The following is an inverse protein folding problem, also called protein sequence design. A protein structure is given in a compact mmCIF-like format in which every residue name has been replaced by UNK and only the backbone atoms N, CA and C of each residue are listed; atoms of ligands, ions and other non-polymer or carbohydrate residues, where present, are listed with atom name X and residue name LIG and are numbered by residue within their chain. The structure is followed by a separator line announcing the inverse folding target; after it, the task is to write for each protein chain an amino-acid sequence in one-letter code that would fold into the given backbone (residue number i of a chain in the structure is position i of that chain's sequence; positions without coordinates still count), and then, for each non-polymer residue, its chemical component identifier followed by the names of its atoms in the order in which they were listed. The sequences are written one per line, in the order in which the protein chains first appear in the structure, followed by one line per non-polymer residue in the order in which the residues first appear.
data_IF_766547170926
#
_entry.id   IF_766547170926
#
_cell.length_a   1.000
_cell.length_b   1.000
_cell.length_c   1.000
_cell.angle_alpha   90.00
_cell.angle_beta   90.00
_cell.angle_gamma   90.00
#
_symmetry.space_group_name_H-M   'P 1'
#
loop_
_entity.id
_entity.type
_entity.pdbx_description
1 polymer ?
#
# COMPACT_ATOMS: atom_id res chain seq x y z
N UNK A 1 -6.41 23.66 46.75
CA UNK A 1 -6.98 23.41 45.36
C UNK A 1 -6.87 23.78 44.25
N UNK A 2 -5.46 24.79 44.34
CA UNK A 2 -5.16 25.34 43.12
C UNK A 2 -3.97 24.29 42.01
N UNK A 3 -3.41 23.18 42.56
CA UNK A 3 -2.99 22.04 41.82
C UNK A 3 -3.50 21.23 41.01
N UNK A 4 -4.80 20.45 41.34
CA UNK A 4 -5.67 19.10 41.02
C UNK A 4 -5.97 19.92 39.55
N UNK A 5 -6.19 21.58 39.79
CA UNK A 5 -6.63 21.68 37.94
C UNK A 5 -5.86 22.05 37.04
N UNK A 6 -4.74 22.08 37.89
CA UNK A 6 -3.09 22.63 36.95
C UNK A 6 -3.36 21.15 36.05
N UNK A 7 -3.06 19.66 37.08
CA UNK A 7 -2.93 18.51 36.07
C UNK A 7 -3.97 18.19 35.36
N UNK A 8 -4.99 18.41 35.72
CA UNK A 8 -6.15 18.51 34.61
C UNK A 8 -5.68 19.14 33.52
N UNK A 9 -5.74 20.43 33.47
CA UNK A 9 -5.28 20.89 32.22
C UNK A 9 -4.10 20.73 31.44
N UNK A 10 -3.11 19.76 32.38
CA UNK A 10 -1.87 19.40 31.12
C UNK A 10 -2.05 18.37 30.54
N UNK A 11 -3.39 17.49 31.25
CA UNK A 11 -3.67 16.40 30.65
C UNK A 11 -4.13 16.22 29.30
N UNK A 12 -4.56 17.62 28.40
CA UNK A 12 -4.80 18.13 27.30
C UNK A 12 -4.52 18.53 26.47
N UNK A 13 -2.99 18.88 27.36
CA UNK A 13 -2.35 19.99 26.25
C UNK A 13 -1.02 19.26 25.63
N UNK A 14 -0.95 18.30 25.63
CA UNK A 14 -0.28 16.96 24.63
C UNK A 14 -0.93 16.48 23.26
N UNK A 15 -1.63 17.48 22.56
CA UNK A 15 -1.76 17.06 21.58
C UNK A 15 -0.33 17.52 20.52
N UNK A 16 0.25 16.19 20.69
CA UNK A 16 1.46 16.52 19.32
C UNK A 16 0.45 16.82 18.01
N UNK A 17 0.79 18.06 17.41
CA UNK A 17 0.90 18.39 15.91
C UNK A 17 1.94 17.91 15.16
N UNK A 18 1.84 16.24 14.86
CA UNK A 18 2.36 15.81 14.48
C UNK A 18 2.99 17.02 13.29
N UNK A 19 4.09 17.29 12.94
CA UNK A 19 4.67 18.06 11.92
C UNK A 19 4.45 17.14 10.72
N UNK A 20 3.29 17.21 9.53
CA UNK A 20 3.81 16.51 8.54
C UNK A 20 3.87 16.92 7.80
N UNK A 21 5.41 16.13 7.18
CA UNK A 21 6.12 16.23 6.30
C UNK A 21 5.50 16.67 4.75
N UNK A 22 5.62 17.56 4.35
CA UNK A 22 5.19 17.54 2.76
C UNK A 22 6.36 17.82 1.65
N UNK A 23 6.07 17.02 0.61
CA UNK A 23 6.93 17.14 -0.65
C UNK A 23 5.86 17.98 -1.71
N UNK A 24 6.74 18.52 -2.90
CA UNK A 24 6.44 19.11 -3.79
C UNK A 24 6.24 17.83 -4.72
N UNK A 25 5.43 17.78 -5.81
CA UNK A 25 4.86 16.78 -6.65
C UNK A 25 5.29 17.71 -8.18
N UNK A 26 5.77 16.73 -9.05
CA UNK A 26 6.35 17.09 -10.22
C UNK A 26 6.09 15.91 -11.28
N UNK A 27 5.42 15.93 -12.41
CA UNK A 27 5.34 14.75 -12.89
C UNK A 27 4.82 14.99 -14.82
N UNK A 28 5.66 13.90 -15.09
CA UNK A 28 5.76 13.94 -16.55
C UNK A 28 5.45 12.48 -17.59
N UNK A 29 4.14 12.82 -18.17
CA UNK A 29 3.94 11.74 -19.75
C UNK A 29 5.15 11.53 -20.15
N UNK A 30 5.73 10.38 -20.54
CA UNK A 30 6.54 9.87 -21.38
C UNK A 30 7.85 10.98 -21.40
N UNK A 31 8.25 11.26 -20.02
CA UNK A 31 9.21 12.21 -19.74
C UNK A 31 11.01 12.36 -21.08
N UNK A 32 10.98 13.69 -22.00
CA UNK A 32 11.75 13.52 -22.61
C UNK A 32 11.94 12.29 -23.96
N UNK A 33 10.73 11.59 -24.02
CA UNK A 33 10.64 11.10 -25.69
C UNK A 33 10.21 11.70 -26.51
N UNK A 34 10.00 12.76 -26.76
CA UNK A 34 9.70 13.53 -28.01
C UNK A 34 9.01 13.00 -29.03
N UNK A 35 9.71 12.85 -29.99
CA UNK A 35 8.47 12.35 -31.45
C UNK A 35 8.88 10.94 -31.68
N UNK A 36 9.21 10.51 -30.44
CA UNK A 36 9.92 8.59 -30.42
C UNK A 36 7.88 8.16 -30.22
N UNK A 37 7.76 9.19 -29.02
CA UNK A 37 6.66 8.31 -28.48
C UNK A 37 4.94 8.99 -29.56
N UNK A 38 5.33 9.78 -29.98
CA UNK A 38 4.12 10.36 -30.94
C UNK A 38 2.97 9.90 -31.10
N UNK A 39 3.34 8.55 -32.02
CA UNK A 39 2.41 7.47 -32.44
C UNK A 39 2.18 6.13 -31.50
N UNK A 40 3.22 6.11 -31.10
CA UNK A 40 3.06 4.81 -29.71
C UNK A 40 1.69 5.01 -29.07
N UNK A 41 0.96 3.84 -28.32
CA UNK A 41 0.18 4.02 -27.32
C UNK A 41 0.82 3.49 -25.73
N UNK A 42 1.91 4.63 -25.38
CA UNK A 42 2.65 4.19 -24.75
C UNK A 42 2.26 5.22 -23.67
N UNK A 43 2.80 4.53 -22.31
CA UNK A 43 2.38 5.21 -20.85
C UNK A 43 3.03 5.16 -19.80
N UNK A 44 4.24 5.74 -19.72
CA UNK A 44 5.18 5.64 -18.69
C UNK A 44 4.82 7.19 -18.50
N UNK A 45 4.72 6.91 -16.83
CA UNK A 45 4.51 8.16 -16.10
C UNK A 45 5.87 8.56 -14.70
N UNK A 46 6.66 9.36 -14.80
CA UNK A 46 7.42 9.94 -14.16
C UNK A 46 7.02 10.92 -12.75
N UNK A 47 6.96 10.88 -11.86
CA UNK A 47 6.73 11.30 -10.75
C UNK A 47 7.86 11.49 -9.87
N UNK A 48 8.06 12.73 -9.67
CA UNK A 48 9.00 13.13 -8.56
C UNK A 48 8.16 13.56 -7.27
N UNK A 49 8.63 13.42 -6.40
CA UNK A 49 8.42 14.09 -4.93
C UNK A 49 9.59 14.49 -4.23
N UNK A 50 9.85 16.16 -3.77
CA UNK A 50 11.01 16.43 -3.90
C UNK A 50 10.48 17.00 -1.93
N UNK A 51 11.45 16.64 -1.40
CA UNK A 51 11.24 16.71 0.23
C UNK A 51 12.31 17.64 0.85
N UNK A 52 12.90 17.93 1.97
CA UNK A 52 13.68 19.20 2.65
C UNK A 52 15.10 18.88 1.96
N UNK A 53 15.29 17.08 2.26
CA UNK A 53 16.83 16.42 2.20
C UNK A 53 16.92 15.57 0.93
N UNK A 54 16.03 15.00 0.35
CA UNK A 54 16.22 14.03 -0.15
C UNK A 54 14.64 14.27 -1.58
N UNK A 55 15.03 13.29 -2.58
CA UNK A 55 14.20 13.59 -3.72
C UNK A 55 13.57 11.97 -3.70
N UNK A 56 12.27 11.42 -3.54
CA UNK A 56 11.60 10.52 -4.17
C UNK A 56 11.38 10.68 -5.57
N UNK A 57 11.93 9.44 -6.09
CA UNK A 57 11.19 9.21 -7.94
C UNK A 57 10.57 8.02 -8.12
N UNK A 58 9.43 8.11 -8.19
CA UNK A 58 8.57 6.94 -8.65
C UNK A 58 8.48 7.15 -10.50
N UNK A 59 8.57 5.33 -10.88
CA UNK A 59 7.98 5.18 -12.33
C UNK A 59 7.05 4.73 -12.79
N UNK A 60 6.12 4.88 -13.59
CA UNK A 60 4.94 4.54 -13.49
C UNK A 60 5.18 3.58 -15.04
N UNK A 61 5.03 2.36 -15.35
CA UNK A 61 4.82 1.93 -16.58
C UNK A 61 3.86 1.27 -16.95
N UNK A 62 3.18 1.14 -18.31
CA UNK A 62 2.53 0.27 -18.63
C UNK A 62 3.34 -0.56 -19.96
N UNK A 63 4.22 -0.60 -20.54
CA UNK A 63 4.88 -1.14 -21.66
C UNK A 63 5.24 -3.01 -20.95
N UNK A 64 4.03 -3.22 -21.30
CA UNK A 64 4.84 -4.78 -20.63
C UNK A 64 3.78 -4.88 -19.68
N UNK A 65 4.80 -5.77 -18.87
CA UNK A 65 3.82 -6.11 -17.17
C UNK A 65 3.38 -4.95 -16.90
N UNK A 66 2.72 -3.79 -15.99
CA UNK A 66 2.44 -2.95 -15.29
C UNK A 66 3.97 -3.02 -14.24
N UNK A 67 3.93 -1.74 -13.87
CA UNK A 67 5.52 -1.89 -12.89
C UNK A 67 5.57 -0.92 -12.28
N UNK A 68 5.84 -0.34 -10.99
CA UNK A 68 6.02 0.65 -10.36
C UNK A 68 7.63 0.48 -9.81
N UNK A 69 8.54 1.59 -10.21
CA UNK A 69 9.73 1.79 -9.89
C UNK A 69 9.78 3.09 -8.78
N UNK A 70 10.34 2.42 -7.24
CA UNK A 70 10.78 4.04 -6.54
C UNK A 70 12.30 3.63 -6.23
N UNK A 71 12.25 5.09 -6.66
CA UNK A 71 14.08 5.25 -6.03
C UNK A 71 14.32 6.50 -5.20
N UNK A 72 15.01 6.32 -4.18
CA UNK A 72 15.41 7.78 -3.04
C UNK A 72 16.46 8.20 -3.22
N UNK A 73 16.79 9.60 -3.90
CA UNK A 73 18.15 9.96 -3.63
C UNK A 73 18.29 11.62 -3.60
N UNK A 74 19.29 11.79 -3.53
CA UNK A 74 19.52 13.31 -3.30
C UNK A 74 18.84 14.39 -4.07
N UNK A 75 18.54 15.72 -3.51
CA UNK A 75 17.68 16.81 -4.83
C UNK A 75 18.50 16.99 -5.66
N UNK A 76 19.90 16.54 -6.04
CA UNK A 76 20.56 17.14 -7.32
C UNK A 76 20.16 15.92 -8.03
N UNK A 77 19.92 14.84 -7.90
CA UNK A 77 19.61 13.65 -8.90
C UNK A 77 18.44 14.01 -9.98
N UNK A 78 18.79 13.32 -10.70
CA UNK A 78 17.23 13.64 -12.04
C UNK A 78 17.81 11.90 -12.77
N UNK A 79 16.64 11.19 -12.95
CA UNK A 79 16.49 10.22 -13.76
C UNK A 79 16.56 10.50 -15.32
N UNK A 80 17.02 9.65 -15.88
CA UNK A 80 17.09 9.73 -17.28
C UNK A 80 16.75 8.68 -18.24
N UNK A 81 15.54 8.49 -19.33
CA UNK A 81 15.24 7.98 -19.95
C UNK A 81 16.01 7.22 -21.54
N UNK A 82 17.03 6.75 -21.58
CA UNK A 82 17.15 6.29 -23.23
C UNK A 82 16.02 5.54 -24.21
N UNK A 83 14.90 6.83 -24.60
CA UNK A 83 13.70 5.99 -25.12
C UNK A 83 14.03 5.16 -26.15
N UNK A 84 14.80 5.01 -27.10
CA UNK A 84 15.29 4.03 -28.07
C UNK A 84 15.87 2.79 -27.41
N UNK A 85 16.79 3.13 -26.65
CA UNK A 85 16.76 1.47 -25.60
C UNK A 85 15.71 0.92 -25.04
N UNK A 86 15.30 1.82 -24.42
CA UNK A 86 14.16 1.42 -23.76
C UNK A 86 12.77 0.87 -23.81
N UNK A 87 12.10 1.21 -25.37
CA UNK A 87 11.00 0.62 -26.15
C UNK A 87 11.73 -0.60 -26.76
N UNK A 88 13.30 -1.32 -27.06
CA UNK A 88 13.71 -2.48 -27.22
C UNK A 88 13.94 -3.32 -26.29
N UNK A 89 13.35 -2.91 -24.66
CA UNK A 89 13.69 -3.60 -23.28
C UNK A 89 14.96 -3.76 -22.92
N UNK A 90 15.85 -2.94 -23.58
CA UNK A 90 17.43 -2.79 -22.89
C UNK A 90 17.96 -2.89 -21.89
N UNK A 91 18.86 -3.76 -21.19
CA UNK A 91 18.85 -2.74 -19.73
C UNK A 91 19.66 -1.79 -19.42
N UNK A 92 19.82 -0.97 -18.13
CA UNK A 92 20.39 0.26 -18.13
C UNK A 92 19.68 1.31 -19.21
N UNK A 93 18.44 1.35 -19.86
CA UNK A 93 18.10 1.88 -20.27
C UNK A 93 17.57 3.27 -19.40
N UNK A 94 17.39 3.18 -18.08
CA UNK A 94 16.72 3.78 -17.21
C UNK A 94 18.07 4.27 -15.78
N UNK A 95 18.82 5.03 -15.95
CA UNK A 95 19.36 5.98 -14.95
C UNK A 95 19.49 7.03 -14.47
N UNK A 96 20.04 7.19 -13.26
CA UNK A 96 20.07 8.59 -12.53
C UNK A 96 21.49 9.27 -12.69
N UNK A 97 21.63 10.47 -12.66
CA UNK A 97 22.94 10.91 -12.58
C UNK A 97 23.31 10.46 -11.28
N UNK A 98 23.05 10.17 -10.10
CA UNK A 98 23.74 9.51 -9.29
C UNK A 98 23.01 8.46 -8.47
N UNK A 99 23.64 7.60 -7.92
CA UNK A 99 23.57 6.50 -7.57
C UNK A 99 22.33 6.84 -6.43
N UNK A 100 21.24 5.96 -6.64
CA UNK A 100 20.33 6.19 -5.42
C UNK A 100 20.72 5.44 -4.30
N UNK A 101 20.53 6.40 -3.18
CA UNK A 101 20.43 5.63 -1.86
C UNK A 101 19.73 4.28 -1.49
N UNK A 102 18.82 4.31 -2.26
CA UNK A 102 17.71 2.83 -2.03
C UNK A 102 16.61 3.01 -3.35
N UNK A 103 16.38 1.43 -3.82
CA UNK A 103 15.74 1.16 -4.97
C UNK A 103 14.52 0.25 -4.30
N UNK A 104 13.15 0.44 -4.63
CA UNK A 104 12.41 -0.95 -4.93
C UNK A 104 11.47 -0.60 -5.80
N UNK A 105 11.38 -1.43 -6.74
CA UNK A 105 10.09 -2.23 -7.71
C UNK A 105 9.27 -3.02 -7.49
N UNK A 106 8.07 -2.92 -7.95
CA UNK A 106 7.19 -3.63 -7.98
C UNK A 106 6.40 -3.95 -9.39
N UNK A 107 6.25 -5.06 -10.10
CA UNK A 107 5.85 -5.24 -11.32
C UNK A 107 4.72 -6.54 -10.68
N UNK A 108 3.40 -6.10 -11.46
CA UNK A 108 2.41 -7.04 -11.42
C UNK A 108 2.12 -8.26 -12.98
N UNK A 109 2.93 -9.08 -11.68
CA UNK A 109 2.87 -10.02 -12.84
C UNK A 109 2.30 -11.17 -13.05
N UNK A 110 1.29 -11.46 -12.29
CA UNK A 110 0.27 -12.36 -12.90
C UNK A 110 -1.07 -12.14 -11.63
N UNK A 111 -2.10 -12.35 -12.97
CA UNK A 111 -3.20 -12.38 -12.24
C UNK A 111 -3.47 -13.82 -12.23
N UNK A 112 -3.98 -14.81 -10.91
CA UNK A 112 -3.97 -15.98 -11.16
C UNK A 112 -5.54 -16.41 -10.20
N UNK A 113 -5.95 -17.26 -11.91
CA UNK A 113 -7.61 -17.36 -11.70
C UNK A 113 -7.41 -19.21 -11.16
N UNK A 114 -8.14 -19.39 -9.29
CA UNK A 114 -7.60 -20.91 -8.92
C UNK A 114 -9.35 -21.38 -8.89
N UNK A 115 -9.54 -22.57 -9.05
CA UNK A 115 -10.92 -23.54 -8.83
C UNK A 115 -11.12 -23.41 -7.38
N UNK A 116 -11.62 -23.35 -6.73
CA UNK A 116 -11.80 -23.18 -5.32
C UNK A 116 -13.37 -24.24 -5.44
N UNK A 117 -12.96 -25.11 -5.37
CA UNK A 117 -14.03 -26.31 -5.76
C UNK A 117 -14.68 -26.74 -4.11
N UNK A 118 -13.47 -26.51 -3.07
CA UNK A 118 -14.34 -26.89 -1.33
C UNK A 118 -14.75 -25.36 -0.72
N UNK A 119 -14.86 -24.35 -1.40
CA UNK A 119 -14.76 -23.33 -0.68
C UNK A 119 -13.65 -23.13 0.55
N UNK A 120 -13.03 -23.09 0.11
CA UNK A 120 -11.97 -22.81 1.36
C UNK A 120 -11.25 -20.84 1.50
N UNK A 121 -11.14 -20.57 -0.10
CA UNK A 121 -11.10 -19.32 -0.12
C UNK A 121 -9.05 -19.29 -0.24
N UNK A 122 -8.51 -20.06 -0.25
CA UNK A 122 -7.09 -20.57 -0.19
C UNK A 122 -6.82 -21.46 -1.21
N UNK A 123 -5.28 -20.89 -1.98
CA UNK A 123 -4.50 -21.46 -2.97
C UNK A 123 -3.50 -22.15 -2.64
N UNK A 124 -3.32 -23.42 -2.74
CA UNK A 124 -2.17 -24.34 -2.79
C UNK A 124 -1.42 -23.32 -3.70
N UNK A 125 -0.31 -22.64 -3.54
CA UNK A 125 1.02 -22.04 -3.66
C UNK A 125 1.90 -23.02 -4.33
N UNK A 126 1.80 -24.18 -3.21
CA UNK A 126 3.21 -24.88 -3.33
C UNK A 126 2.64 -26.03 -4.85
N UNK A 127 1.34 -26.07 -5.29
CA UNK A 127 0.89 -26.83 -6.42
C UNK A 127 -0.59 -26.12 -7.27
N UNK A 128 -0.17 -24.91 -8.24
CA UNK A 128 -0.58 -24.85 -8.59
C UNK A 128 -1.99 -25.49 -9.71
N UNK A 129 -2.26 -26.52 -9.50
CA UNK A 129 -3.56 -27.38 -9.63
C UNK A 129 -4.35 -26.36 -10.04
N UNK A 130 -5.54 -26.73 -10.88
CA UNK A 130 -6.35 -26.10 -12.02
C UNK A 130 -6.61 -24.53 -11.72
N UNK A 131 -5.33 -23.92 -12.14
CA UNK A 131 -5.22 -22.75 -11.95
C UNK A 131 -5.29 -22.36 -13.19
N UNK A 132 -5.36 -21.00 -13.45
CA UNK A 132 -5.01 -20.28 -15.18
C UNK A 132 -4.80 -19.31 -15.01
N UNK A 133 -3.04 -19.25 -15.39
CA UNK A 133 -2.49 -18.08 -15.05
C UNK A 133 -2.83 -16.65 -15.98
N UNK A 134 -3.07 -15.82 -15.90
CA UNK A 134 -3.36 -14.87 -17.28
C UNK A 134 -2.14 -13.43 -16.78
N UNK A 135 -0.85 -13.12 -17.52
CA UNK A 135 -0.19 -11.60 -17.87
C UNK A 135 -0.86 -10.53 -18.04
N UNK A 136 -0.55 -9.44 -17.36
CA UNK A 136 -0.93 -8.21 -17.49
C UNK A 136 -0.20 -7.98 -18.87
N UNK A 137 1.17 -8.54 -19.24
CA UNK A 137 1.26 -7.87 -20.08
C UNK A 137 0.39 -8.14 -21.39
N UNK A 138 -0.30 -9.02 -21.44
CA UNK A 138 -1.38 -9.56 -22.50
C UNK A 138 -2.61 -8.94 -22.52
N UNK A 139 -2.83 -8.28 -21.95
CA UNK A 139 -4.12 -7.14 -21.97
C UNK A 139 -3.55 -5.62 -22.75
N UNK A 140 -4.46 -5.15 -23.71
CA UNK A 140 -4.54 -3.61 -24.09
C UNK A 140 -4.54 -2.78 -23.52
N UNK A 141 -3.22 -2.07 -22.94
CA UNK A 141 -3.40 -0.81 -22.15
C UNK A 141 -3.87 0.26 -22.42
N UNK A 142 -5.04 0.86 -22.38
CA UNK A 142 -5.61 2.30 -22.40
C UNK A 142 -5.05 3.31 -21.53
N UNK A 143 -4.85 4.58 -21.58
CA UNK A 143 -5.06 5.20 -20.61
C UNK A 143 -6.04 6.31 -20.55
N UNK A 144 -7.12 6.11 -19.60
CA UNK A 144 -7.98 6.51 -19.73
C UNK A 144 -7.88 8.02 -18.85
N UNK A 145 -7.42 8.17 -17.89
CA UNK A 145 -7.23 9.57 -17.49
C UNK A 145 -5.94 9.77 -16.80
N UNK A 146 -5.50 11.46 -16.69
CA UNK A 146 -3.98 11.61 -15.89
C UNK A 146 -4.53 13.35 -15.54
N UNK A 147 -4.33 13.01 -14.37
CA UNK A 147 -4.31 13.93 -13.48
C UNK A 147 -2.89 14.63 -13.16
N UNK A 148 -2.80 15.76 -13.34
CA UNK A 148 -1.13 15.75 -12.76
C UNK A 148 -0.94 17.60 -11.95
N UNK A 149 -1.25 17.47 -10.71
CA UNK A 149 -1.11 18.77 -10.23
C UNK A 149 0.36 18.93 -8.86
N UNK A 150 0.21 19.29 -8.10
CA UNK A 150 1.53 19.58 -7.22
C UNK A 150 0.78 18.85 -5.79
N UNK A 151 -0.09 18.73 -5.55
CA UNK A 151 -0.35 17.90 -4.75
C UNK A 151 -0.70 16.16 -4.67
N UNK A 152 -1.22 16.13 -5.70
CA UNK A 152 -1.43 14.53 -6.22
C UNK A 152 -1.77 14.45 -7.93
N UNK A 153 -1.14 13.04 -8.22
CA UNK A 153 -1.08 12.93 -9.50
C UNK A 153 -1.61 11.45 -9.19
N UNK A 154 -3.02 11.36 -10.33
CA UNK A 154 -3.52 10.18 -10.57
C UNK A 154 -3.75 9.99 -11.76
N UNK A 155 -3.04 8.45 -12.36
CA UNK A 155 -3.46 7.58 -13.44
C UNK A 155 -4.13 6.77 -13.43
N UNK A 156 -5.04 7.56 -14.44
CA UNK A 156 -5.83 5.73 -14.37
C UNK A 156 -5.84 4.57 -16.15
N UNK A 157 -5.27 3.62 -16.03
CA UNK A 157 -4.84 2.29 -16.85
C UNK A 157 -6.00 1.42 -16.87
N UNK A 158 -6.13 0.88 -17.87
CA UNK A 158 -7.82 0.30 -18.55
C UNK A 158 -7.01 -1.03 -19.44
N UNK A 159 -6.87 -2.08 -18.77
CA UNK A 159 -6.25 -3.21 -20.13
C UNK A 159 -7.94 -4.23 -20.10
N UNK A 160 -8.04 -3.65 -21.61
CA UNK A 160 -8.86 -4.51 -22.23
C UNK A 160 -8.76 -6.07 -23.19
N UNK A 161 -9.32 -6.85 -23.71
CA UNK A 161 -9.15 -7.75 -25.03
C UNK A 161 -7.94 -8.37 -24.34
N UNK A 162 -7.71 -9.27 -23.40
CA UNK A 162 -6.70 -9.76 -23.02
C UNK A 162 -6.66 -11.19 -24.19
N UNK A 163 -5.30 -11.32 -24.38
CA UNK A 163 -5.24 -12.34 -25.61
C UNK A 163 -3.70 -12.70 -25.39
N UNK A 164 -3.13 -13.81 -25.30
CA UNK A 164 -2.23 -15.02 -24.73
C UNK A 164 -2.08 -15.85 -26.14
N UNK A 165 -1.64 -15.70 -27.02
CA UNK A 165 -0.98 -16.01 -28.47
C UNK A 165 -0.45 -17.56 -28.07
N UNK A 166 0.57 -17.59 -27.19
CA UNK A 166 1.20 -18.38 -27.03
C UNK A 166 0.58 -19.62 -25.75
N UNK A 167 -0.10 -19.22 -25.23
CA UNK A 167 -1.40 -20.05 -24.48
C UNK A 167 -2.32 -20.64 -25.08
N UNK A 168 -3.07 -19.76 -26.07
CA UNK A 168 -4.25 -20.17 -26.46
C UNK A 168 -5.42 -19.45 -25.87
N UNK A 169 -5.13 -18.41 -25.00
CA UNK A 169 -6.41 -17.52 -24.16
C UNK A 169 -6.67 -16.97 -24.02
N UNK A 170 -7.75 -16.15 -24.32
CA UNK A 170 -8.68 -15.32 -24.69
C UNK A 170 -9.38 -15.20 -23.44
N UNK A 171 -9.62 -13.74 -22.76
CA UNK A 171 -10.82 -13.30 -22.19
C UNK A 171 -11.13 -12.05 -22.09
N UNK A 172 -12.31 -11.91 -22.09
CA UNK A 172 -13.49 -10.88 -22.13
C UNK A 172 -13.61 -10.00 -20.76
N UNK A 173 -13.89 -8.67 -20.64
CA UNK A 173 -14.04 -8.01 -19.38
C UNK A 173 -12.31 -7.22 -19.37
N UNK A 174 -12.24 -6.46 -18.19
CA UNK A 174 -11.49 -5.78 -18.06
C UNK A 174 -10.93 -5.69 -16.98
N UNK A 175 -9.28 -5.10 -16.97
CA UNK A 175 -9.00 -5.02 -15.65
C UNK A 175 -8.74 -3.11 -15.22
N UNK A 176 -8.67 -2.62 -14.42
CA UNK A 176 -8.57 -1.41 -14.22
C UNK A 176 -7.51 -1.50 -12.72
N UNK A 177 -6.17 -0.35 -13.49
CA UNK A 177 -5.65 0.14 -12.53
C UNK A 177 -5.50 1.70 -12.16
N UNK A 178 -5.75 1.92 -10.74
CA UNK A 178 -5.71 3.50 -10.71
C UNK A 178 -4.07 3.42 -9.38
N UNK A 179 -3.66 4.71 -10.21
CA UNK A 179 -2.13 5.14 -9.48
C UNK A 179 -2.25 6.39 -8.98
N UNK A 180 -1.86 6.39 -7.56
CA UNK A 180 -2.15 7.63 -6.83
C UNK A 180 -0.91 7.95 -6.20
N UNK A 181 -0.08 9.39 -6.42
CA UNK A 181 0.99 9.99 -5.93
C UNK A 181 0.48 10.64 -4.71
N UNK A 182 1.22 11.33 -3.68
CA UNK A 182 0.68 12.05 -2.71
C UNK A 182 1.62 13.12 -2.13
N UNK A 183 1.41 14.26 -1.70
CA UNK A 183 2.31 14.93 -1.13
C UNK A 183 2.57 15.17 0.34
N UNK A 184 1.32 14.64 0.84
CA UNK A 184 1.35 14.87 2.55
C UNK A 184 0.44 13.64 2.79
N UNK A 185 0.45 13.23 4.39
CA UNK A 185 -0.22 12.55 5.29
C UNK A 185 -1.74 12.86 5.15
N UNK A 186 -2.78 12.24 4.20
CA UNK A 186 -3.98 12.09 4.49
C UNK A 186 -4.52 10.67 4.51
N UNK A 187 -5.86 10.33 4.26
CA UNK A 187 -6.96 9.05 3.94
C UNK A 187 -7.00 8.77 2.39
N UNK A 188 -6.80 8.44 1.48
CA UNK A 188 -7.41 8.30 0.42
C UNK A 188 -9.02 8.65 0.18
N UNK A 189 -9.18 9.18 -0.96
CA UNK A 189 -10.34 9.42 -0.99
C UNK A 189 -11.09 8.10 -1.46
N UNK A 190 -10.19 6.91 -2.16
CA UNK A 190 -11.28 5.46 -2.48
C UNK A 190 -11.23 4.80 -1.50
N UNK A 191 -12.73 3.79 -1.60
CA UNK A 191 -12.05 3.12 -0.54
C UNK A 191 -10.76 1.41 -0.36
N UNK A 192 -10.68 0.96 0.24
CA UNK A 192 -11.03 1.31 1.98
C UNK A 192 -10.12 2.66 2.62
N UNK A 193 -10.43 4.06 1.83
CA UNK A 193 -9.57 5.11 2.56
C UNK A 193 -8.27 4.65 2.96
N UNK A 194 -7.32 4.25 2.28
CA UNK A 194 -5.77 3.67 3.20
C UNK A 194 -5.19 5.33 3.35
N UNK A 195 -4.48 5.09 4.94
CA UNK A 195 -3.66 6.23 5.18
C UNK A 195 -2.72 6.65 3.99
N UNK A 196 -2.11 7.19 3.82
CA UNK A 196 -0.96 7.79 2.99
C UNK A 196 0.21 8.69 3.24
N UNK A 197 0.99 8.59 3.02
CA UNK A 197 1.97 9.81 3.34
C UNK A 197 2.39 9.91 1.94
N UNK A 198 3.38 11.05 2.05
CA UNK A 198 4.02 11.72 0.98
C UNK A 198 5.35 10.80 0.42
N UNK A 199 5.73 10.00 1.38
CA UNK A 199 6.60 8.73 0.72
C UNK A 199 5.97 7.64 0.25
N UNK A 200 4.49 7.75 -0.24
CA UNK A 200 3.93 6.42 -0.80
C UNK A 200 3.16 6.82 -1.77
N UNK A 201 3.04 5.66 -3.06
CA UNK A 201 1.97 5.88 -3.95
C UNK A 201 1.25 4.69 -3.64
N UNK A 202 -0.35 5.25 -4.03
CA UNK A 202 -1.33 4.12 -4.04
C UNK A 202 -1.77 3.60 -5.64
N UNK A 203 -1.68 1.95 -5.22
CA UNK A 203 -2.32 1.68 -6.11
C UNK A 203 -3.46 0.94 -6.26
N UNK A 204 -4.54 0.61 -6.38
CA UNK A 204 -5.94 0.47 -6.73
C UNK A 204 -6.29 -0.49 -8.11
N UNK A 205 -6.18 -1.54 -8.18
CA UNK A 205 -6.96 -2.81 -8.82
C UNK A 205 -7.88 -3.38 -8.87
N UNK A 206 -9.02 -3.13 -9.92
CA UNK A 206 -10.30 -3.49 -10.14
C UNK A 206 -10.47 -4.86 -11.42
N UNK A 207 -10.98 -6.20 -10.87
CA UNK A 207 -11.08 -7.01 -11.56
C UNK A 207 -12.74 -6.78 -12.30
N UNK A 208 -12.74 -6.08 -13.16
CA UNK A 208 -14.41 -5.78 -13.92
C UNK A 208 -15.04 -6.73 -14.82
N UNK A 209 -15.79 -7.51 -14.71
CA UNK A 209 -16.48 -8.43 -15.77
C UNK A 209 -15.51 -9.52 -16.58
N UNK A 210 -14.16 -9.76 -15.79
CA UNK A 210 -13.41 -10.62 -16.45
C UNK A 210 -14.05 -11.94 -16.60
N UNK A 211 -13.67 -12.45 -17.56
CA UNK A 211 -14.28 -13.33 -17.86
C UNK A 211 -13.43 -14.73 -17.21
N UNK A 212 -14.03 -15.59 -16.91
CA UNK A 212 -13.72 -16.68 -16.01
C UNK A 212 -13.31 -17.91 -16.74
N UNK A 213 -12.58 -19.09 -16.43
CA UNK A 213 -12.62 -20.10 -17.15
C UNK A 213 -13.64 -20.94 -17.13
N UNK A 214 -14.32 -21.60 -18.28
CA UNK A 214 -15.32 -22.25 -18.47
C UNK A 214 -15.05 -23.61 -18.19
N UNK A 215 -14.26 -24.22 -17.43
CA UNK A 215 -14.13 -25.44 -16.98
C UNK A 215 -14.08 -25.38 -15.42
N UNK A 216 -14.12 -24.18 -14.64
CA UNK A 216 -13.87 -23.83 -13.62
C UNK A 216 -15.50 -23.54 -12.55
N UNK A 217 -15.89 -24.39 -11.83
CA UNK A 217 -17.15 -24.00 -11.56
C UNK A 217 -17.19 -22.65 -10.68
N UNK A 218 -16.22 -22.66 -9.25
CA UNK A 218 -15.95 -21.98 -8.60
C UNK A 218 -15.04 -20.99 -8.52
N UNK A 219 -14.49 -20.29 -9.65
CA UNK A 219 -13.48 -19.27 -9.63
C UNK A 219 -13.19 -18.13 -9.03
N UNK A 220 -12.02 -18.09 -8.35
CA UNK A 220 -11.42 -16.94 -7.45
C UNK A 220 -10.07 -16.22 -8.34
N UNK A 221 -10.13 -15.46 -7.78
CA UNK A 221 -8.45 -14.76 -8.59
C UNK A 221 -7.79 -14.24 -6.99
N UNK A 222 -6.08 -14.32 -7.57
CA UNK A 222 -5.21 -14.20 -6.42
C UNK A 222 -4.09 -12.84 -7.79
N UNK A 223 -3.52 -11.94 -6.91
CA UNK A 223 -2.67 -11.30 -7.79
C UNK A 223 -1.16 -11.54 -7.02
N UNK A 224 -0.54 -11.45 -7.90
CA UNK A 224 0.85 -12.04 -7.95
C UNK A 224 1.81 -10.54 -7.97
N UNK A 225 2.48 -10.49 -7.30
CA UNK A 225 3.33 -8.96 -7.63
C UNK A 225 4.92 -9.77 -7.00
N UNK A 226 5.77 -9.11 -8.31
CA UNK A 226 6.95 -9.01 -7.77
C UNK A 226 7.87 -8.14 -7.82
N UNK A 227 8.05 -8.44 -6.66
CA UNK A 227 9.18 -7.40 -5.93
C UNK A 227 10.37 -7.45 -6.37
N UNK A 228 11.09 -6.32 -6.17
CA UNK A 228 12.68 -6.44 -6.42
C UNK A 228 13.19 -4.70 -5.61
N UNK A 229 14.56 -4.87 -5.71
CA UNK A 229 14.98 -3.69 -4.79
C UNK A 229 15.94 -4.25 -3.64
N UNK A 230 16.43 -3.31 -2.90
CA UNK A 230 17.53 -2.97 -1.70
C UNK A 230 17.08 -3.86 -0.39
N UNK A 231 17.79 -4.76 0.25
CA UNK A 231 17.29 -5.25 0.97
C UNK A 231 17.89 -6.54 0.81
N UNK A 232 18.00 -7.71 1.91
CA UNK A 232 18.77 -8.94 2.21
C UNK A 232 18.32 -9.72 1.26
N UNK A 233 18.76 -10.34 0.04
CA UNK A 233 18.28 -11.39 -0.87
C UNK A 233 17.75 -13.04 0.05
N UNK A 234 18.65 -12.75 0.81
CA UNK A 234 18.36 -14.16 1.48
C UNK A 234 17.31 -14.53 2.68
N UNK A 235 16.95 -13.05 2.99
CA UNK A 235 15.95 -13.38 3.71
C UNK A 235 14.42 -12.91 3.30
N UNK A 236 13.09 -13.49 3.43
CA UNK A 236 12.20 -13.12 2.58
C UNK A 236 11.61 -11.87 3.57
N UNK A 237 11.16 -11.01 2.83
CA UNK A 237 10.29 -9.78 3.12
C UNK A 237 9.34 -10.75 4.65
N UNK A 238 8.78 -9.48 5.46
CA UNK A 238 8.39 -9.63 6.68
C UNK A 238 7.20 -9.35 6.29
N UNK A 239 5.68 -10.31 6.50
CA UNK A 239 4.48 -10.09 6.58
C UNK A 239 4.13 -9.78 8.18
N UNK A 240 3.43 -8.75 8.66
CA UNK A 240 3.10 -8.31 10.03
C UNK A 240 1.81 -7.84 9.83
N UNK A 241 0.61 -8.93 9.91
CA UNK A 241 -0.72 -8.45 10.27
C UNK A 241 -0.98 -7.36 11.51
N UNK A 242 -0.87 -6.15 11.39
CA UNK A 242 -0.95 -5.10 13.09
C UNK A 242 -2.47 -4.82 13.02
N UNK A 243 -2.80 -5.28 14.07
CA UNK A 243 -3.96 -4.70 14.96
C UNK A 243 -4.40 -3.51 15.06
N UNK A 244 -5.32 -2.91 14.64
CA UNK A 244 -5.73 -1.18 14.58
C UNK A 244 -6.88 -1.40 15.13
N UNK A 245 -7.62 -0.40 16.38
CA UNK A 245 -8.58 -0.65 16.94
C UNK A 245 -9.29 0.77 16.58
N UNK A 246 -8.78 1.51 15.15
CA UNK A 246 -10.00 1.93 14.80
C UNK A 246 -10.19 1.94 13.20
N UNK A 247 -11.43 1.86 13.14
CA UNK A 247 -12.09 1.64 12.02
C UNK A 247 -12.76 2.94 11.30
N UNK A 248 -12.91 3.57 11.93
CA UNK A 248 -13.51 4.93 11.63
C UNK A 248 -13.35 5.30 10.11
N UNK A 249 -12.46 4.89 9.20
CA UNK A 249 -12.31 5.08 8.13
C UNK A 249 -12.42 3.80 7.30
N UNK A 250 -12.46 2.59 7.40
CA UNK A 250 -13.23 1.52 7.27
C UNK A 250 -13.54 0.79 8.10
N UNK A 251 -15.17 0.38 8.69
CA UNK A 251 -15.69 0.11 9.51
C UNK A 251 -16.07 -1.53 9.35
N UNK A 252 -15.22 -2.17 10.64
CA UNK A 252 -15.67 -3.51 10.63
C UNK A 252 -14.11 -4.42 10.10
N UNK A 253 -13.32 -3.20 9.85
CA UNK A 253 -12.00 -3.66 9.53
C UNK A 253 -10.69 -3.15 10.57
N UNK A 254 -10.24 -3.97 11.63
CA UNK A 254 -9.54 -3.86 12.19
C UNK A 254 -8.13 -4.22 12.20
N UNK A 255 -7.89 -4.71 10.90
CA UNK A 255 -6.52 -4.53 10.42
C UNK A 255 -5.93 -4.41 9.46
N UNK A 256 -4.31 -3.98 9.49
CA UNK A 256 -3.45 -3.91 8.47
C UNK A 256 -2.62 -4.27 7.95
N UNK A 257 -2.39 -5.92 7.36
CA UNK A 257 -1.48 -6.16 6.36
C UNK A 257 0.00 -5.33 5.97
N UNK A 258 0.92 -5.53 6.67
CA UNK A 258 2.29 -4.82 6.34
C UNK A 258 2.96 -5.63 5.74
N UNK A 259 4.19 -5.34 4.80
CA UNK A 259 4.87 -6.39 4.11
C UNK A 259 6.34 -5.41 3.98
N UNK A 260 7.45 -5.88 4.88
CA UNK A 260 8.59 -4.69 4.70
C UNK A 260 9.96 -5.53 4.33
N UNK A 261 10.80 -4.54 3.29
CA UNK A 261 11.80 -5.47 3.08
C UNK A 261 12.81 -5.71 4.36
N UNK A 262 13.36 -6.84 4.23
CA UNK A 262 14.64 -7.14 5.42
C UNK A 262 15.78 -6.45 5.51
N UNK A 263 16.19 -6.15 6.83
CA UNK A 263 17.80 -5.09 6.96
C UNK A 263 18.55 -5.87 5.89
N UNK A 264 19.08 -4.40 6.28
CA UNK A 264 20.62 -4.89 4.84
C UNK A 264 21.80 -4.10 5.02
N UNK A 265 22.69 -4.02 4.42
CA UNK A 265 24.09 -3.23 4.59
C UNK A 265 23.76 -1.03 4.66
N UNK A 266 22.52 -1.54 3.66
CA UNK A 266 22.41 0.22 3.35
C UNK A 266 21.52 0.84 4.43
N UNK A 267 20.95 -0.15 5.35
CA UNK A 267 20.06 0.20 6.33
C UNK A 267 20.77 0.38 7.59
N UNK A 268 20.69 1.85 8.53
CA UNK A 268 21.03 1.99 9.93
C UNK A 268 19.87 1.42 10.66
N UNK A 269 18.39 1.94 10.02
CA UNK A 269 17.62 1.25 11.52
C UNK A 269 16.35 0.87 10.34
N UNK A 270 15.87 -0.44 10.59
CA UNK A 270 15.16 -1.58 9.77
C UNK A 270 13.95 -0.52 9.72
N UNK A 271 13.53 0.03 11.30
CA UNK A 271 12.12 0.18 11.60
C UNK A 271 11.29 1.79 10.68
N UNK A 272 12.66 2.71 10.64
CA UNK A 272 12.35 3.57 9.66
C UNK A 272 13.13 3.64 8.60
N UNK A 273 14.01 3.03 7.75
CA UNK A 273 14.42 2.59 6.98
C UNK A 273 13.83 1.43 5.82
N UNK A 274 13.73 1.56 4.28
CA UNK A 274 13.75 0.12 3.59
C UNK A 274 11.81 0.92 2.90
N UNK A 275 11.47 -0.57 2.07
CA UNK A 275 10.55 -0.02 1.44
C UNK A 275 9.60 -1.34 2.32
N UNK A 276 8.08 -0.44 1.93
CA UNK A 276 6.98 -1.64 2.47
C UNK A 276 5.48 -1.56 1.41
N UNK A 277 4.98 -2.43 1.19
CA UNK A 277 3.76 -2.80 1.31
C UNK A 277 2.70 -2.55 2.07
N UNK A 278 1.71 -2.24 1.97
CA UNK A 278 0.26 -2.15 2.90
C UNK A 278 -0.81 -1.94 2.66
N UNK A 279 -1.32 -2.81 2.75
CA UNK A 279 -2.95 -2.93 2.54
C UNK A 279 -3.88 -3.51 3.91
N UNK A 280 -6.07 -2.65 3.53
CA UNK A 280 -6.28 -3.40 4.72
C UNK A 280 -7.05 -5.09 4.03
N UNK A 281 -7.01 -5.79 4.74
CA UNK A 281 -7.29 -7.15 4.08
C UNK A 281 -9.19 -7.47 3.82
N UNK A 282 -9.22 -6.34 2.70
CA UNK A 282 -10.44 -6.41 2.20
C UNK A 282 -10.56 -6.39 0.36
N UNK A 283 -11.67 -6.58 -0.20
CA UNK A 283 -11.91 -6.68 -1.43
C UNK A 283 -13.55 -6.24 -1.58
N UNK A 284 -13.99 -5.67 -2.38
CA UNK A 284 -15.34 -4.90 -2.75
C UNK A 284 -15.68 -5.95 -3.77
N UNK A 285 -16.92 -6.09 -3.74
CA UNK A 285 -17.27 -6.94 -4.62
C UNK A 285 -18.79 -6.18 -5.89
N UNK A 286 -18.08 -4.94 -5.11
CA UNK A 286 -19.46 -3.58 -6.40
C UNK A 286 -18.42 -2.87 -6.67
N UNK A 287 -18.92 -1.99 -7.67
CA UNK A 287 -18.31 -0.67 -7.94
C UNK A 287 -18.41 0.72 -6.62
N UNK A 288 -19.86 0.54 -6.07
CA UNK A 288 -20.32 1.43 -4.72
C UNK A 288 -18.61 1.08 -3.58
N UNK A 289 -18.10 0.01 -3.52
CA UNK A 289 -17.27 -0.45 -2.37
C UNK A 289 -18.01 0.12 -0.73
N UNK A 290 -19.30 -0.57 -0.80
CA UNK A 290 -20.40 -0.64 0.30
C UNK A 290 -19.37 -1.94 0.89
N UNK A 291 -19.30 -1.49 2.73
CA UNK A 291 -18.85 -2.46 3.16
C UNK A 291 -20.13 -4.11 3.30
N UNK A 292 -21.35 -3.73 3.28
CA UNK A 292 -21.86 -5.27 2.79
C UNK A 292 -21.73 -5.91 1.55
N UNK A 293 -21.03 -5.19 0.51
CA UNK A 293 -20.43 -5.87 -0.61
C UNK A 293 -19.11 -5.82 -0.77
N UNK A 294 -18.52 -6.48 0.34
CA UNK A 294 -17.26 -6.66 0.45
C UNK A 294 -17.10 -7.95 1.27
N UNK A 295 -15.61 -8.59 0.85
CA UNK A 295 -14.67 -10.10 0.72
C UNK A 295 -13.64 -9.88 1.88
N UNK A 296 -13.13 -10.97 2.25
CA UNK A 296 -11.69 -10.60 2.02
C UNK A 296 -10.65 -10.87 1.55
N UNK A 297 -9.14 -10.53 1.74
CA UNK A 297 -8.12 -11.11 1.02
C UNK A 297 -7.08 -11.72 1.83
N UNK A 298 -6.55 -12.86 1.49
CA UNK A 298 -5.89 -13.80 1.67
C UNK A 298 -4.48 -13.44 1.28
N UNK A 299 -3.76 -13.28 2.43
CA UNK A 299 -2.01 -13.18 2.08
C UNK A 299 -0.91 -14.27 2.23
N UNK A 300 -0.17 -14.46 1.60
CA UNK A 300 0.28 -15.81 1.27
C UNK A 300 2.38 -15.22 1.79
N UNK A 301 3.10 -16.41 2.27
CA UNK A 301 3.85 -15.91 2.93
C UNK A 301 5.06 -15.76 1.57
N UNK A 302 5.89 -14.76 1.34
CA UNK A 302 7.08 -14.08 0.24
C UNK A 302 7.83 -15.71 -0.18
N UNK A 303 7.30 -15.94 -1.65
CA UNK A 303 8.56 -16.95 -2.82
C UNK A 303 9.47 -16.61 -3.02
N UNK A 304 10.61 -16.85 -2.90
CA UNK A 304 12.02 -15.97 -3.59
C UNK A 304 12.00 -16.55 -4.80
N UNK A 305 12.23 -15.86 -6.10
CA UNK A 305 12.41 -16.58 -7.30
C UNK A 305 14.20 -16.94 -7.82
N UNK A 306 13.98 -17.74 -8.43
CA UNK A 306 15.55 -18.35 -8.72
C UNK A 306 15.75 -17.83 -9.90
N UNK A 307 15.87 -17.69 -10.83
CA UNK A 307 15.41 -17.12 -12.21
C UNK A 307 15.48 -15.74 -12.39
N UNK A 308 16.04 -14.56 -11.61
CA UNK A 308 15.40 -13.44 -11.07
C UNK A 308 15.65 -12.47 -12.49
N UNK A 309 16.43 -12.55 -13.38
CA UNK A 309 16.78 -11.72 -14.81
C UNK A 309 15.41 -12.14 -15.63
N UNK A 310 15.14 -13.55 -15.68
CA UNK A 310 13.83 -13.71 -16.43
C UNK A 310 12.64 -13.40 -16.09
N UNK A 311 12.51 -13.44 -14.77
CA UNK A 311 11.29 -12.79 -13.88
C UNK A 311 10.85 -11.02 -14.52
N UNK A 312 11.50 -10.31 -14.26
CA UNK A 312 11.65 -9.21 -14.46
C UNK A 312 11.53 -8.64 -16.11
N UNK A 313 12.42 -9.46 -16.66
CA UNK A 313 12.34 -9.35 -18.65
C UNK A 313 11.35 -8.14 -19.39
N UNK A 314 10.00 -8.56 -18.96
CA UNK A 314 9.22 -8.04 -19.89
C UNK A 314 8.55 -6.94 -19.19
N UNK A 315 8.99 -6.40 -17.95
CA UNK A 315 9.07 -5.16 -17.39
C UNK A 315 9.90 -3.85 -17.27
N UNK A 316 9.58 -2.70 -16.97
CA UNK A 316 10.50 -1.43 -17.00
C UNK A 316 11.70 -1.63 -15.81
N UNK A 317 11.09 -2.84 -14.79
CA UNK A 317 12.40 -3.12 -13.72
C UNK A 317 13.62 -3.35 -14.87
N UNK A 318 13.35 -4.60 -15.25
CA UNK A 318 14.82 -4.85 -16.44
C UNK A 318 15.41 -3.78 -17.07
N UNK A 319 15.06 -2.70 -17.77
CA UNK A 319 15.58 -1.69 -18.28
C UNK A 319 15.93 -0.95 -17.32
N UNK A 320 16.10 -0.69 -15.76
CA UNK A 320 16.50 -0.12 -14.84
C UNK A 320 17.54 -1.44 -14.20
N UNK A 321 17.33 -2.29 -13.73
CA UNK A 321 18.36 -3.20 -12.99
C UNK A 321 19.40 -3.92 -13.85
N UNK A 322 18.50 -3.90 -14.92
CA UNK A 322 19.55 -5.02 -16.09
C UNK A 322 19.59 -6.72 -15.32
N UNK A 323 20.93 -6.90 -15.55
CA UNK A 323 21.47 -8.41 -14.98
C UNK A 323 21.79 -8.05 -13.43
N UNK A 324 21.86 -6.77 -12.81
CA UNK A 324 21.65 -6.49 -11.54
C UNK A 324 20.78 -6.88 -10.49
N UNK A 325 19.68 -7.94 -11.06
CA UNK A 325 18.85 -7.88 -10.63
C UNK A 325 18.94 -9.54 -10.02
N UNK A 326 20.07 -10.14 -10.11
CA UNK A 326 20.15 -11.43 -9.65
C UNK A 326 21.36 -11.31 -8.37
N UNK A 327 21.13 -9.89 -8.14
CA UNK A 327 21.73 -9.79 -6.65
C UNK A 327 20.85 -9.26 -5.62
N UNK A 328 20.18 -8.53 -5.85
CA UNK A 328 19.05 -7.96 -5.31
C UNK A 328 17.95 -8.64 -4.82
N UNK A 329 17.17 -8.49 -3.96
CA UNK A 329 16.22 -9.12 -3.27
C UNK A 329 14.86 -8.99 -3.87
N UNK A 330 14.44 -10.55 -4.61
CA UNK A 330 13.72 -10.31 -5.84
C UNK A 330 12.66 -11.77 -5.02
N UNK A 331 11.10 -11.41 -4.91
CA UNK A 331 10.35 -12.43 -4.54
C UNK A 331 8.94 -11.68 -4.96
N UNK A 332 7.71 -12.89 -4.87
CA UNK A 332 6.73 -13.22 -4.94
C UNK A 332 5.70 -12.45 -3.38
N UNK A 333 4.82 -11.82 -3.67
CA UNK A 333 3.91 -11.88 -3.01
C UNK A 333 2.71 -12.11 -3.96
N UNK A 334 1.90 -12.84 -2.88
CA UNK A 334 0.49 -13.14 -3.50
C UNK A 334 -0.55 -12.71 -2.71
N UNK A 335 -1.83 -12.64 -3.22
CA UNK A 335 -3.03 -12.27 -2.53
C UNK A 335 -3.96 -12.55 -3.09
N UNK A 336 -4.73 -13.27 -2.61
CA UNK A 336 -6.19 -14.03 -2.83
C UNK A 336 -7.31 -13.26 -2.50
N UNK A 337 -8.10 -13.11 -3.64
CA UNK A 337 -9.59 -11.79 -3.38
C UNK A 337 -10.87 -12.78 -3.15
N UNK A 338 -11.11 -13.03 -1.72
CA UNK A 338 -12.31 -13.62 -1.39
C UNK A 338 -12.09 -14.25 0.03
N UNK A 339 -13.56 -14.83 0.65
CA UNK A 339 -13.75 -15.48 1.92
C UNK A 339 -14.50 -16.74 1.46
N UNK A 340 -14.43 -17.96 2.56
CA UNK A 340 -15.34 -18.74 2.43
C UNK A 340 -17.35 -18.28 2.17
N UNK A 341 -17.52 -18.87 1.39
CA UNK A 341 -19.06 -18.79 1.44
C UNK A 341 -19.70 -17.48 0.90
N UNK A 342 -18.67 -16.80 0.16
CA UNK A 342 -18.72 -15.21 -0.49
C UNK A 342 -19.74 -15.08 -2.10
N UNK A 343 -19.60 -16.45 -1.96
CA UNK A 343 -20.30 -17.11 -3.79
C UNK A 343 -19.57 -16.88 -4.79
N UNK A 344 -18.28 -16.36 -4.77
CA UNK A 344 -16.76 -16.74 -5.88
C UNK A 344 -16.88 -15.53 -6.67
N UNK A 345 -15.91 -15.53 -7.58
CA UNK A 345 -16.12 -14.10 -8.49
C UNK A 345 -17.16 -13.72 -8.91
N UNK A 346 -17.79 -14.81 -9.40
CA UNK A 346 -18.81 -15.31 -10.46
C UNK A 346 -20.33 -14.79 -10.13
N UNK A 347 -20.13 -14.39 -8.31
CA UNK A 347 -21.48 -13.65 -7.83
C UNK A 347 -21.56 -12.05 -8.22
N UNK A 348 -20.55 -11.04 -8.66
CA UNK A 348 -20.77 -10.22 -9.21
C UNK A 348 -19.83 -9.66 -10.20
N UNK A 349 -19.06 -10.88 -10.46
CA UNK A 349 -17.61 -10.21 -11.48
C UNK A 349 -17.17 -8.89 -11.40
N UNK A 350 -17.17 -8.75 -10.19
CA UNK A 350 -16.23 -7.83 -9.74
C UNK A 350 -15.22 -7.88 -8.62
N UNK A 351 -14.57 -7.39 -8.62
CA UNK A 351 -13.33 -7.86 -7.19
C UNK A 351 -12.26 -6.32 -7.25
N UNK A 352 -12.12 -5.82 -6.03
CA UNK A 352 -11.14 -5.13 -5.76
C UNK A 352 -9.86 -4.84 -4.81
N UNK A 353 -8.57 -4.67 -5.57
CA UNK A 353 -7.54 -4.46 -4.18
C UNK A 353 -7.40 -3.46 -4.14
N UNK A 354 -6.60 -2.42 -2.88
CA UNK A 354 -5.59 -1.35 -3.04
C UNK A 354 -5.06 -1.31 -2.13
N UNK A 355 -3.36 -0.98 -2.30
CA UNK A 355 -2.00 -1.09 -1.50
C UNK A 355 -1.65 -0.31 -1.59
N UNK A 356 -0.74 0.47 -0.87
CA UNK A 356 0.10 1.39 -1.02
C UNK A 356 1.80 0.57 -1.10
N UNK A 357 2.49 1.39 -1.83
CA UNK A 357 4.21 1.33 -2.09
C UNK A 357 3.99 2.36 -1.45
N UNK A 358 5.39 2.07 -0.33
CA UNK A 358 6.28 3.54 0.60
C UNK A 358 7.43 3.57 0.52
N UNK A 359 8.12 3.98 0.95
CA UNK A 359 9.68 4.22 1.61
C UNK A 359 9.70 4.50 2.98
N UNK A 360 10.37 4.00 3.78
CA UNK A 360 10.17 4.51 5.66
C UNK A 360 9.27 3.62 6.55
N UNK A 361 8.72 4.68 7.36
CA UNK A 361 8.02 4.22 8.17
C UNK A 361 6.59 4.34 7.67
N UNK A 362 5.73 2.91 7.27
CA UNK A 362 4.62 2.93 7.15
C UNK A 362 3.32 3.90 7.71
N UNK A 363 2.49 4.52 7.46
CA UNK A 363 1.50 5.28 8.23
C UNK A 363 1.10 4.54 9.23
N UNK A 364 0.51 4.97 10.62
CA UNK A 364 0.14 4.17 11.68
C UNK A 364 -1.35 5.02 11.43
N UNK A 365 -2.51 4.06 11.89
CA UNK A 365 -3.73 4.36 12.08
C UNK A 365 -3.74 5.96 13.25
N UNK A 366 -4.53 6.38 13.88
CA UNK A 366 -4.74 7.45 14.83
C UNK A 366 -6.22 7.94 14.87
N UNK A 367 -6.47 7.60 16.22
CA UNK A 367 -7.71 7.52 16.75
C UNK A 367 -8.15 9.37 16.30
N UNK A 368 -9.03 9.59 15.64
CA UNK A 368 -9.83 11.11 15.46
C UNK A 368 -9.36 12.14 16.68
N UNK A 369 -9.60 12.99 16.39
CA UNK A 369 -9.63 14.24 17.57
C UNK A 369 -11.13 13.70 17.91
N UNK A 370 -12.51 13.67 17.38
CA UNK A 370 -13.56 13.88 18.34
C UNK A 370 -13.82 11.98 18.34
N UNK A 371 -13.37 10.99 17.64
CA UNK A 371 -13.43 9.62 18.99
C UNK A 371 -12.59 10.56 20.00
N UNK A 372 -11.17 10.73 20.08
CA UNK A 372 -10.42 11.02 21.43
C UNK A 372 -11.48 11.79 21.83
N UNK A 373 -11.86 12.95 21.78
CA UNK A 373 -13.00 13.65 22.59
C UNK A 373 -14.12 12.84 23.20
N UNK A 374 -14.90 12.33 22.56
CA UNK A 374 -16.02 11.36 22.89
C UNK A 374 -15.31 10.29 24.12
N UNK A 375 -14.41 9.65 23.92
CA UNK A 375 -13.13 9.18 25.27
C UNK A 375 -12.94 9.80 26.53
N UNK A 376 -12.65 11.08 25.83
CA UNK A 376 -12.54 11.94 27.11
C UNK A 376 -13.75 12.30 27.54
N UNK A 377 -14.51 13.01 27.17
CA UNK A 377 -15.57 13.25 27.55
C UNK A 377 -16.27 11.85 28.38
N UNK A 378 -16.54 10.81 27.80
CA UNK A 378 -17.48 9.98 28.44
C UNK A 378 -16.44 9.19 29.41
N UNK A 379 -15.47 8.74 29.66
CA UNK A 379 -14.46 8.49 30.91
C UNK A 379 -13.74 9.01 31.43
N UNK A 380 -13.70 10.69 31.06
CA UNK A 380 -13.12 11.43 32.06
C UNK A 380 -14.12 12.13 33.34
N UNK A 381 -15.37 12.25 32.58
CA UNK A 381 -15.78 12.79 33.23
C UNK A 381 -16.83 12.14 34.83
N UNK A 382 -17.02 11.10 34.11
CA UNK A 382 -17.37 10.38 35.64
C UNK A 382 -16.03 9.68 36.36
N UNK A 383 -15.09 9.64 35.91
CA UNK A 383 -13.24 9.82 37.20
C UNK A 383 -13.42 10.68 37.46
N UNK A 384 -13.78 12.33 37.01
CA UNK A 384 -13.38 13.27 37.99
C UNK A 384 -14.46 13.28 38.76
N UNK A 385 -16.14 13.16 38.60
CA UNK A 385 -16.74 12.73 39.65
C UNK A 385 -16.62 11.56 40.76
N UNK A 386 -16.02 10.59 40.36
CA UNK A 386 -15.66 9.72 41.67
C UNK A 386 -14.46 9.80 42.37
N UNK A 387 -13.17 10.78 41.66
CA UNK A 387 -12.46 11.09 42.10
C UNK A 387 -12.82 12.47 43.47
N UNK A 388 -13.73 13.26 43.37
CA UNK A 388 -14.18 14.63 43.51
C UNK A 388 -14.92 14.13 45.02
N UNK A 389 -16.13 12.93 44.40
CA UNK A 389 -16.60 11.82 46.14
C UNK A 389 -15.49 11.51 46.73
N UNK A 390 -14.49 10.85 46.19
CA UNK A 390 -13.65 10.19 47.46
C UNK A 390 -12.82 11.49 47.64
N UNK A 391 -12.76 12.36 47.62
CA UNK A 391 -11.73 13.01 48.05
C UNK A 391 -12.80 14.07 49.27
N UNK A 392 -14.00 14.49 48.85
CA UNK A 392 -15.15 15.01 49.79
C UNK A 392 -15.28 14.09 51.01
N UNK A 393 -15.30 12.88 50.85
CA UNK A 393 -15.68 11.59 51.54
C UNK A 393 -13.89 11.19 52.51
N UNK A 394 -12.80 11.83 52.14
CA UNK A 394 -11.86 11.32 52.53
C UNK A 394 -11.68 13.04 53.45
N UNK A 395 -12.03 13.89 53.05
CA UNK A 395 -11.69 14.97 53.83
C UNK A 395 -12.64 14.82 55.15
N UNK A 396 -14.31 14.86 54.36
CA UNK A 396 -15.13 14.28 55.93
C UNK A 396 -14.69 13.64 57.02
N UNK A 397 -14.22 12.43 56.46
CA UNK A 397 -13.88 11.11 57.66
C UNK A 397 -12.46 11.60 58.13
N UNK A 398 -11.59 12.78 57.71
CA UNK A 398 -10.80 12.82 58.70
C UNK A 398 -11.01 13.37 59.94
N UNK A 399 -10.74 12.86 61.09
CA UNK A 399 -10.96 12.73 62.41
C UNK A 399 -10.66 14.33 63.04
N UNK A 400 -11.51 14.82 63.29
CA UNK A 400 -11.07 16.60 64.10
C UNK A 400 -10.39 15.94 65.25
N UNK A 401 -9.01 16.35 65.41
CA UNK A 401 -8.14 15.57 66.22
C UNK A 401 -8.28 16.79 67.32
N UNK A 402 -9.56 17.16 67.74
CA UNK A 402 -9.71 17.61 69.21
C UNK A 402 -8.39 18.18 70.00
N UNK A 403 -7.73 18.45 69.81
CA UNK A 403 -6.74 19.04 71.13
C UNK A 403 -7.47 19.32 72.40
N UNK A 404 -7.63 18.36 73.08
CA UNK A 404 -8.56 19.07 74.36
C UNK A 404 -7.66 17.83 75.30
N UNK A 405 -6.41 17.89 75.78
CA UNK A 405 -5.74 17.43 77.25
C UNK A 405 -4.89 18.74 77.40
N UNK A 406 -5.12 18.83 79.05
CA UNK A 406 -4.28 19.31 79.83
C UNK A 406 -4.35 21.21 79.81
N UNK A 407 -5.29 21.67 81.15
CA UNK A 407 -5.12 22.75 81.40
C UNK A 407 -5.08 22.45 83.20
N UNK A 408 -4.36 21.69 83.74
CA UNK A 408 -4.31 21.76 85.15
C UNK A 408 -3.26 23.25 85.65
N UNK A 409 -4.00 24.04 85.84
CA UNK A 409 -3.44 24.66 86.96
C UNK A 409 -4.20 25.50 87.60
#
# INVERSE_FOLDING_TARGET
MNNVFVFLFLFVTLVDIGYGTQRILRSWLNHGCGTICKDKNLTTVYLRADGQNDTLHYLWDFDGNPSVLLALTSQSASMNISWEDFLLKKKNSITFTEEPVYTFGVVFNKIIEFNDTNDTALINIANLLNTNILHPMFFQWDRKTLIQNNEFVTLNMEGNSYNDSIMNISRDGSIKFSLMGFCSLDHSEVMPHMLHTENSTQVDIILDHLQTNKSFSNSRFAIELLVVGEGNPEIPMFINPKKSLDDEHTPGIFEVVEVRTPPYKSMDNYETQGAYLQWRPISYTTMSRNVINSTETMQYPPIKVSNHTSAVANSMLYCYYGDKVDTLLTQRIIVSLGTKGDGFYKRTYYSTWTFLIGYGTPPDEQFSYLVIMIISIGLGLPLIILLGVGLYLCIYKLPKRSGQAYLNQ
#
